data_IF_977998849338
#
_entry.id   IF_977998849338
#
_cell.length_a   1.000
_cell.length_b   1.000
_cell.length_c   1.000
_cell.angle_alpha   90.00
_cell.angle_beta   90.00
_cell.angle_gamma   90.00
#
_symmetry.space_group_name_H-M   'P 1'
#
loop_
_entity.id
_entity.type
_entity.pdbx_description
1 polymer ?
#
# COMPACT_ATOMS: atom_id res chain seq x y z
N UNK A 1 -17.36 -11.98 -32.87
CA UNK A 1 -17.16 -11.74 -31.79
C UNK A 1 -15.77 -10.84 -31.72
N UNK A 2 -15.29 -9.86 -31.39
CA UNK A 2 -14.02 -9.62 -31.03
C UNK A 2 -13.88 -8.99 -29.71
N UNK A 3 -13.77 -9.29 -28.38
CA UNK A 3 -13.21 -9.08 -27.21
C UNK A 3 -12.69 -7.70 -27.77
N UNK A 4 -13.13 -6.07 -26.62
CA UNK A 4 -12.55 -5.06 -26.82
C UNK A 4 -11.14 -5.20 -25.66
N UNK A 5 -10.19 -4.71 -26.31
CA UNK A 5 -9.09 -5.09 -24.72
C UNK A 5 -9.34 -4.08 -23.77
N UNK A 6 -9.71 -4.09 -22.49
CA UNK A 6 -9.71 -3.71 -21.43
C UNK A 6 -8.69 -2.24 -21.23
N UNK A 7 -9.39 -1.04 -20.93
CA UNK A 7 -9.10 0.41 -20.77
C UNK A 7 -8.19 0.27 -19.72
N UNK A 8 -8.10 -0.31 -18.48
CA UNK A 8 -7.13 -0.20 -17.76
C UNK A 8 -6.15 -0.98 -17.37
N UNK A 9 -5.69 -1.80 -18.66
CA UNK A 9 -4.24 -2.15 -18.78
C UNK A 9 -3.27 -0.99 -19.28
N UNK A 10 -4.12 -0.57 -20.36
CA UNK A 10 -2.99 0.50 -20.44
C UNK A 10 -2.65 2.02 -20.10
N UNK A 11 -3.42 1.82 -18.85
CA UNK A 11 -3.00 2.95 -18.30
C UNK A 11 -1.90 2.51 -16.76
N UNK A 12 -1.75 1.22 -16.70
CA UNK A 12 -0.48 0.35 -15.98
C UNK A 12 0.35 0.30 -16.58
N UNK A 13 0.62 -0.23 -18.23
CA UNK A 13 1.92 0.16 -19.06
C UNK A 13 2.98 1.19 -18.95
N UNK A 14 1.97 2.03 -19.15
CA UNK A 14 2.42 3.63 -19.17
C UNK A 14 3.42 4.18 -17.97
N UNK A 15 3.20 3.26 -17.10
CA UNK A 15 3.36 4.21 -16.08
C UNK A 15 4.96 3.16 -15.43
N UNK A 16 5.13 2.00 -16.35
CA UNK A 16 6.30 0.97 -16.13
C UNK A 16 7.43 1.79 -17.33
N UNK A 17 6.88 2.12 -18.09
CA UNK A 17 7.75 2.86 -19.37
C UNK A 17 8.39 3.98 -18.63
N UNK A 18 7.70 5.11 -18.03
CA UNK A 18 8.01 6.27 -17.44
C UNK A 18 8.78 5.83 -16.43
N UNK A 19 9.03 5.07 -15.32
CA UNK A 19 10.32 4.61 -14.53
C UNK A 19 10.98 4.56 -14.38
N UNK A 20 11.25 3.46 -15.92
CA UNK A 20 12.59 3.15 -16.54
C UNK A 20 13.48 4.39 -17.46
N UNK A 21 13.48 5.53 -17.42
CA UNK A 21 13.36 6.64 -18.49
C UNK A 21 14.24 7.73 -18.01
N UNK A 22 13.72 7.56 -16.29
CA UNK A 22 13.99 9.61 -16.03
C UNK A 22 14.76 9.37 -14.73
N UNK A 23 15.75 10.18 -14.40
CA UNK A 23 16.50 9.90 -13.30
C UNK A 23 16.08 11.86 -13.14
N UNK A 24 14.54 12.10 -13.11
CA UNK A 24 14.56 13.53 -13.59
C UNK A 24 13.00 13.33 -12.51
N UNK A 25 13.54 14.62 -11.58
CA UNK A 25 12.01 15.29 -10.58
C UNK A 25 10.53 15.29 -11.24
N UNK A 26 9.93 14.66 -11.27
CA UNK A 26 8.74 14.72 -11.89
C UNK A 26 7.49 15.48 -11.28
N UNK A 27 7.31 16.68 -11.42
CA UNK A 27 6.70 17.74 -11.22
C UNK A 27 5.10 17.20 -11.55
N UNK A 28 4.65 16.48 -10.27
CA UNK A 28 3.27 16.31 -10.37
C UNK A 28 2.30 17.01 -10.99
N UNK A 29 1.87 16.41 -12.20
CA UNK A 29 0.69 16.52 -13.39
C UNK A 29 0.83 15.83 -14.72
N UNK A 30 -0.19 14.95 -14.77
CA UNK A 30 -0.12 14.12 -16.15
C UNK A 30 -1.68 13.91 -16.52
N UNK A 31 -2.03 15.04 -17.65
CA UNK A 31 -3.81 15.32 -18.31
C UNK A 31 -4.43 14.46 -18.27
N UNK A 32 -5.49 15.21 -18.23
CA UNK A 32 -7.08 14.96 -18.89
C UNK A 32 -7.59 15.88 -19.41
N UNK A 33 -7.86 16.30 -20.71
CA UNK A 33 -8.40 17.32 -21.07
C UNK A 33 -10.23 17.76 -20.90
N UNK A 34 -10.40 18.72 -20.57
CA UNK A 34 -11.80 19.39 -20.42
C UNK A 34 -12.13 20.15 -21.59
N UNK A 35 -13.35 19.58 -22.46
CA UNK A 35 -13.58 19.95 -24.17
C UNK A 35 -14.52 21.45 -23.14
N UNK A 36 -14.66 21.68 -22.10
CA UNK A 36 -15.56 23.21 -21.99
C UNK A 36 -14.98 24.20 -21.63
N UNK A 37 -13.38 23.99 -21.22
CA UNK A 37 -12.37 25.20 -20.57
C UNK A 37 -11.04 25.27 -21.28
N UNK A 38 -11.10 24.26 -22.01
CA UNK A 38 -10.26 23.94 -23.19
C UNK A 38 -8.66 23.49 -22.29
N UNK A 39 -8.49 23.43 -20.76
CA UNK A 39 -7.57 22.66 -20.20
C UNK A 39 -7.50 21.17 -19.78
N UNK A 40 -6.21 20.88 -19.75
CA UNK A 40 -6.30 19.43 -18.97
C UNK A 40 -6.54 19.42 -17.31
N UNK A 41 -7.25 18.49 -16.79
CA UNK A 41 -7.52 18.68 -15.27
C UNK A 41 -7.44 16.88 -14.95
N UNK A 42 -6.33 16.29 -14.38
CA UNK A 42 -6.60 15.54 -13.24
C UNK A 42 -5.80 16.51 -12.03
N UNK A 43 -6.39 15.63 -10.91
CA UNK A 43 -5.38 15.63 -9.72
C UNK A 43 -4.92 15.28 -8.89
N UNK A 44 -3.95 14.47 -9.06
CA UNK A 44 -3.36 13.94 -8.20
C UNK A 44 -2.36 14.37 -6.72
N UNK A 45 -2.80 13.66 -5.78
CA UNK A 45 -2.75 14.76 -4.50
C UNK A 45 -1.98 12.83 -3.84
N UNK A 46 -0.24 13.77 -3.45
CA UNK A 46 0.72 12.69 -2.99
C UNK A 46 0.11 12.63 -1.52
N UNK A 47 0.14 11.39 -1.13
CA UNK A 47 -0.06 11.11 0.52
C UNK A 47 1.13 10.01 0.54
N UNK A 48 1.82 9.70 -0.46
CA UNK A 48 3.13 8.26 0.53
C UNK A 48 3.36 8.38 1.66
N UNK A 49 3.70 9.85 1.98
CA UNK A 49 4.79 10.18 3.11
C UNK A 49 3.76 9.70 3.92
N UNK A 50 2.44 10.47 4.39
CA UNK A 50 1.75 10.13 5.55
C UNK A 50 1.25 8.59 4.93
N UNK A 51 0.96 7.88 4.55
CA UNK A 51 0.57 6.79 3.84
C UNK A 51 1.48 5.83 4.65
N UNK A 52 2.63 6.20 4.23
CA UNK A 52 3.80 5.18 5.03
C UNK A 52 4.23 5.38 6.56
N UNK A 53 3.88 6.68 7.31
CA UNK A 53 4.28 6.68 8.16
C UNK A 53 2.93 6.24 8.95
N UNK A 54 1.50 6.08 8.47
CA UNK A 54 0.26 5.76 9.20
C UNK A 54 0.69 4.11 9.13
N UNK A 55 0.82 3.73 8.21
CA UNK A 55 1.45 1.78 8.47
C UNK A 55 2.03 1.58 9.06
N UNK A 56 3.33 2.37 9.44
CA UNK A 56 4.39 2.11 10.30
C UNK A 56 3.62 2.22 12.01
N UNK A 57 3.11 3.35 11.66
CA UNK A 57 2.33 3.71 13.36
C UNK A 57 1.58 2.41 13.47
N UNK A 58 0.75 2.04 12.44
CA UNK A 58 -0.39 0.60 13.11
C UNK A 58 0.40 -0.43 13.44
N UNK A 59 1.81 -0.82 12.15
CA UNK A 59 2.39 -1.99 12.76
C UNK A 59 2.98 -2.32 13.71
N UNK A 60 3.71 -1.27 14.27
CA UNK A 60 4.78 -0.57 15.32
C UNK A 60 3.53 -0.40 16.70
N UNK A 61 2.71 -0.49 16.49
CA UNK A 61 1.42 -0.47 17.86
C UNK A 61 1.26 -1.82 18.64
N UNK A 62 1.78 -1.54 19.77
CA UNK A 62 2.02 -2.69 20.86
C UNK A 62 1.04 -3.49 20.79
N UNK A 63 -0.24 -2.79 20.06
CA UNK A 63 -1.50 -3.58 20.43
C UNK A 63 -2.00 -4.74 18.86
N UNK A 64 -1.03 -4.73 18.28
CA UNK A 64 -0.88 -4.74 16.43
C UNK A 64 -0.68 -7.35 17.05
N UNK A 65 1.09 -6.58 17.63
CA UNK A 65 1.48 -8.05 17.87
C UNK A 65 -0.32 -8.91 18.50
N UNK A 66 -0.69 -8.71 19.19
CA UNK A 66 -1.77 -8.63 20.15
C UNK A 66 -3.31 -9.62 19.27
N UNK A 67 -3.58 -8.68 18.58
CA UNK A 67 -4.59 -8.90 17.64
C UNK A 67 -4.22 -10.01 16.50
N UNK A 68 -2.95 -10.53 16.07
CA UNK A 68 -2.16 -11.38 15.35
C UNK A 68 -1.83 -12.78 16.37
N UNK A 69 -2.93 -12.49 17.74
CA UNK A 69 -2.25 -13.48 18.47
C UNK A 69 -0.59 -13.83 18.50
N UNK A 70 0.20 -13.18 18.86
CA UNK A 70 1.67 -13.43 19.09
C UNK A 70 2.50 -12.49 20.12
N UNK A 71 2.89 -13.13 20.40
CA UNK A 71 3.69 -12.68 21.98
C UNK A 71 4.90 -12.26 21.39
N UNK A 72 5.11 -11.09 20.85
CA UNK A 72 6.64 -10.49 20.77
C UNK A 72 6.13 -9.16 19.93
N UNK A 73 7.32 -8.52 18.83
CA UNK A 73 7.27 -7.20 18.66
C UNK A 73 7.67 -7.31 17.15
N UNK A 74 6.87 -6.59 16.72
CA UNK A 74 6.98 -6.13 15.27
C UNK A 74 7.61 -4.97 15.15
N UNK A 75 8.87 -4.92 14.21
CA UNK A 75 9.26 -3.68 13.56
C UNK A 75 9.96 -3.49 12.02
N UNK A 76 9.13 -2.37 11.41
CA UNK A 76 9.01 -1.71 10.35
C UNK A 76 10.31 -1.34 10.00
N UNK A 77 11.25 -2.12 9.06
CA UNK A 77 12.54 -1.75 8.33
C UNK A 77 12.58 -1.32 7.16
N UNK A 78 11.55 -1.09 6.13
CA UNK A 78 11.55 -0.70 4.69
C UNK A 78 10.18 -0.79 4.41
N UNK A 79 9.76 0.47 3.81
CA UNK A 79 8.56 0.74 3.15
C UNK A 79 8.91 1.68 2.32
N UNK A 80 8.47 1.15 1.17
CA UNK A 80 8.13 1.62 -0.20
C UNK A 80 6.71 1.48 -1.11
N UNK A 81 6.96 1.99 -1.73
CA UNK A 81 5.59 2.23 -2.73
C UNK A 81 4.75 3.73 -2.38
N UNK A 82 3.53 3.60 -3.20
CA UNK A 82 3.16 5.50 -3.20
C UNK A 82 1.50 5.43 -2.72
N UNK A 83 1.34 6.36 -2.34
CA UNK A 83 -0.22 6.39 -1.75
C UNK A 83 -0.53 7.81 -2.37
N UNK A 84 -1.84 7.48 -3.05
CA UNK A 84 -1.88 8.83 -3.78
C UNK A 84 -3.50 8.49 -3.92
N UNK A 85 -3.82 9.70 -4.32
CA UNK A 85 -5.25 10.47 -4.60
C UNK A 85 -5.32 10.65 -6.25
N UNK A 86 -6.22 9.67 -7.25
CA UNK A 86 -6.60 10.82 -8.58
C UNK A 86 -7.69 10.72 -9.03
N UNK A 87 -8.02 11.92 -9.08
CA UNK A 87 -9.46 12.40 -9.25
C UNK A 87 -9.32 12.41 -11.09
N UNK A 88 -9.81 11.72 -11.50
CA UNK A 88 -10.21 11.93 -13.28
C UNK A 88 -11.78 11.93 -13.40
N UNK A 89 -12.30 12.89 -14.10
CA UNK A 89 -13.57 12.75 -14.98
C UNK A 89 -14.31 12.85 -13.36
N UNK A 90 -14.25 13.38 -12.69
CA UNK A 90 -15.34 13.49 -11.34
C UNK A 90 -15.06 12.21 -11.03
N UNK A 91 -14.40 11.16 -11.08
CA UNK A 91 -14.44 10.08 -10.42
C UNK A 91 -12.87 9.89 -9.75
N UNK A 92 -13.09 9.45 -8.10
CA UNK A 92 -11.97 9.40 -7.33
C UNK A 92 -11.40 7.87 -7.31
N UNK A 93 -10.37 7.61 -7.51
CA UNK A 93 -9.24 6.64 -7.05
C UNK A 93 -8.55 6.48 -6.27
N UNK A 94 -8.29 5.70 -5.47
CA UNK A 94 -7.50 6.19 -4.10
C UNK A 94 -6.79 5.08 -4.03
N UNK A 95 -5.49 5.24 -4.34
CA UNK A 95 -4.21 4.51 -4.97
C UNK A 95 -3.21 4.05 -3.62
N UNK A 96 -3.35 3.32 -3.34
CA UNK A 96 -2.63 2.44 -1.86
C UNK A 96 -1.57 1.40 -2.43
N UNK A 97 -0.27 1.68 -3.36
CA UNK A 97 0.12 0.59 -3.47
C UNK A 97 1.75 0.84 -2.45
N UNK A 98 2.25 -0.57 -2.15
CA UNK A 98 3.77 -0.41 -1.42
C UNK A 98 4.09 -1.98 -2.20
N UNK A 99 5.41 -0.98 -2.90
CA UNK A 99 6.55 -1.97 -3.41
C UNK A 99 7.31 -3.05 -2.39
N UNK A 100 7.97 -2.54 -1.53
CA UNK A 100 7.75 -3.51 -0.53
C UNK A 100 7.87 -2.94 0.92
N UNK A 101 7.12 -3.82 1.25
CA UNK A 101 6.64 -3.85 2.87
C UNK A 101 7.46 -4.47 4.28
N UNK A 102 8.24 -4.20 4.65
CA UNK A 102 9.34 -5.41 5.02
C UNK A 102 9.04 -5.01 6.89
N UNK A 103 8.62 -6.08 7.39
CA UNK A 103 8.53 -5.74 8.85
C UNK A 103 9.32 -7.03 9.35
N UNK A 104 9.78 -6.82 10.21
CA UNK A 104 10.73 -7.67 11.46
C UNK A 104 9.77 -8.01 12.42
N UNK A 105 9.53 -9.67 12.78
CA UNK A 105 8.98 -9.84 13.89
C UNK A 105 9.34 -10.78 14.55
N UNK A 106 9.51 -10.22 15.92
CA UNK A 106 10.89 -11.02 17.15
C UNK A 106 9.69 -11.53 18.19
N UNK A 107 9.69 -13.14 18.64
CA UNK A 107 9.16 -13.53 19.54
C UNK A 107 9.84 -13.22 20.90
N UNK A 108 9.35 -12.45 21.93
CA UNK A 108 9.76 -12.67 23.56
C UNK A 108 9.89 -14.36 24.09
N UNK A 109 8.86 -15.03 23.60
CA UNK A 109 8.64 -16.26 24.39
C UNK A 109 9.68 -17.76 23.29
N UNK A 110 10.53 -18.62 24.21
CA UNK A 110 10.45 -19.49 23.53
C UNK A 110 9.63 -20.97 23.25
N UNK A 111 9.29 -20.37 21.50
CA UNK A 111 8.06 -21.10 20.79
C UNK A 111 7.79 -20.93 20.26
N UNK A 112 7.54 -19.26 19.90
CA UNK A 112 6.92 -18.50 18.99
C UNK A 112 7.90 -18.11 17.36
N UNK A 113 7.26 -18.15 16.19
CA UNK A 113 7.97 -18.29 15.11
C UNK A 113 8.92 -16.56 15.30
N UNK A 114 10.18 -16.24 14.37
CA UNK A 114 10.41 -15.49 14.79
C UNK A 114 11.19 -15.40 12.85
N UNK A 115 11.01 -14.03 12.49
CA UNK A 115 11.33 -13.57 10.70
C UNK A 115 11.35 -12.55 11.04
N UNK A 116 11.43 -12.59 9.27
CA UNK A 116 11.15 -11.20 8.46
C UNK A 116 9.88 -11.99 7.67
N UNK A 117 8.57 -10.50 7.44
CA UNK A 117 7.79 -10.77 6.33
C UNK A 117 7.86 -9.26 5.55
N UNK A 118 8.38 -9.84 4.52
CA UNK A 118 7.83 -9.06 3.04
C UNK A 118 6.42 -8.92 2.63
N UNK A 119 5.87 -7.64 2.36
CA UNK A 119 4.55 -7.77 1.69
C UNK A 119 4.67 -7.11 0.65
N UNK A 120 4.00 -7.16 -0.98
CA UNK A 120 3.72 -6.52 -1.64
C UNK A 120 2.36 -6.07 -2.33
N UNK A 121 1.93 -4.86 -2.11
CA UNK A 121 0.67 -4.63 -2.53
C UNK A 121 0.43 -3.70 -3.50
N UNK A 122 -0.26 -4.42 -4.31
CA UNK A 122 -0.61 -3.58 -6.17
C UNK A 122 -1.53 -4.16 -6.26
N UNK A 123 -1.84 -4.91 -7.37
CA UNK A 123 -3.59 -5.32 -8.05
C UNK A 123 -3.94 -6.70 -7.29
N UNK A 124 -3.07 -6.84 -6.01
CA UNK A 124 -3.34 -8.31 -4.93
C UNK A 124 -2.35 -7.42 -3.49
N UNK A 125 -1.95 -8.69 -2.76
CA UNK A 125 -1.48 -8.91 -2.06
C UNK A 125 -0.28 -10.23 -1.93
N UNK A 126 1.16 -9.82 -2.29
CA UNK A 126 1.94 -11.64 -1.97
C UNK A 126 2.75 -10.92 -0.56
N UNK A 127 2.62 -11.95 -0.34
CA UNK A 127 3.51 -12.53 1.52
C UNK A 127 4.55 -13.29 1.12
N UNK A 128 6.35 -13.08 1.41
CA UNK A 128 7.47 -13.99 1.41
C UNK A 128 7.16 -14.15 2.81
N UNK A 129 6.98 -14.92 3.51
CA UNK A 129 7.92 -15.06 5.68
C UNK A 129 9.28 -15.59 5.23
N UNK A 130 10.39 -15.25 5.59
CA UNK A 130 11.75 -15.66 6.06
C UNK A 130 11.78 -15.98 7.40
N UNK A 131 11.78 -17.04 7.81
CA UNK A 131 11.65 -17.70 9.15
C UNK A 131 13.05 -17.77 9.63
N UNK A 132 13.52 -17.27 10.71
CA UNK A 132 14.86 -17.61 11.81
C UNK A 132 14.52 -18.68 12.27
N UNK A 133 13.52 -18.55 13.03
CA UNK A 133 12.99 -19.85 13.85
C UNK A 133 11.49 -19.81 13.45
N UNK A 134 11.05 -21.23 13.52
CA UNK A 134 9.85 -21.68 12.79
C UNK A 134 9.22 -22.51 13.66
N UNK A 135 8.46 -21.79 14.63
CA UNK A 135 7.01 -22.48 15.06
C UNK A 135 5.72 -23.07 14.15
N UNK A 136 5.35 -24.69 15.22
CA UNK A 136 4.19 -25.12 14.58
C UNK A 136 2.91 -24.05 14.61
N UNK A 137 2.49 -22.87 15.01
CA UNK A 137 1.77 -22.83 14.86
C UNK A 137 2.10 -21.09 13.81
N UNK A 138 2.95 -21.22 13.26
CA UNK A 138 3.10 -20.42 11.95
C UNK A 138 2.36 -20.00 11.38
N UNK A 139 1.63 -21.05 10.72
CA UNK A 139 0.63 -21.02 9.60
C UNK A 139 -0.76 -19.74 10.51
N UNK A 140 -1.30 -20.34 11.07
CA UNK A 140 -2.01 -19.22 12.55
C UNK A 140 -1.92 -18.01 12.36
N UNK A 141 -0.49 -17.29 12.66
CA UNK A 141 0.12 -16.23 12.78
C UNK A 141 0.02 -15.50 11.19
N UNK A 142 0.74 -16.35 10.24
CA UNK A 142 0.38 -15.88 8.95
C UNK A 142 -0.58 -15.77 8.49
N UNK A 143 -1.68 -16.24 8.66
CA UNK A 143 -3.09 -15.47 8.29
C UNK A 143 -3.61 -14.63 9.14
N UNK A 144 -3.42 -14.74 10.19
CA UNK A 144 -3.72 -13.34 11.28
C UNK A 144 -2.92 -12.11 10.70
N UNK A 145 -1.93 -12.24 10.61
CA UNK A 145 -0.70 -11.24 9.89
C UNK A 145 -1.19 -10.88 8.54
N UNK A 146 -1.18 -11.78 7.32
CA UNK A 146 -2.26 -10.98 6.14
C UNK A 146 -3.30 -10.37 6.23
N UNK A 147 -4.32 -10.57 7.42
CA UNK A 147 -5.48 -10.10 7.23
C UNK A 147 -5.18 -9.08 8.13
N UNK A 148 -4.51 -8.71 8.98
CA UNK A 148 -3.94 -7.43 9.49
C UNK A 148 -3.59 -6.57 8.65
N UNK A 149 -2.40 -7.18 8.11
CA UNK A 149 -1.90 -6.13 6.51
C UNK A 149 -3.16 -5.59 5.89
N UNK A 150 -4.07 -6.58 5.02
CA UNK A 150 -5.25 -6.25 4.60
C UNK A 150 -6.44 -5.33 4.93
N UNK A 151 -6.71 -5.53 6.08
CA UNK A 151 -7.90 -4.77 7.03
C UNK A 151 -7.23 -3.27 7.27
N UNK A 152 -5.84 -3.25 7.18
CA UNK A 152 -5.16 -1.94 7.53
C UNK A 152 -5.21 -0.88 6.08
N UNK A 153 -4.69 -2.07 4.70
CA UNK A 153 -4.70 -1.30 3.88
C UNK A 153 -6.19 -0.48 3.32
N UNK A 154 -7.24 -1.54 3.82
CA UNK A 154 -8.59 -0.94 3.49
C UNK A 154 -9.11 0.21 4.59
N UNK A 155 -8.18 0.57 5.60
CA UNK A 155 -8.22 1.74 6.65
C UNK A 155 -7.79 2.70 5.84
N UNK A 156 -6.78 2.46 5.35
CA UNK A 156 -5.86 3.44 4.80
C UNK A 156 -6.82 4.56 3.52
N UNK A 157 -7.49 3.20 2.77
CA UNK A 157 -7.99 3.58 1.88
C UNK A 157 -9.71 4.86 2.05
N UNK A 158 -10.03 3.99 3.78
CA UNK A 158 -10.68 4.99 4.13
C UNK A 158 -10.31 6.21 4.34
N UNK A 159 -9.38 6.29 5.35
CA UNK A 159 -8.71 7.50 5.57
C UNK A 159 -8.44 8.84 4.85
N UNK A 160 -7.86 8.18 3.75
CA UNK A 160 -7.75 9.16 2.47
C UNK A 160 -8.48 9.42 1.76
N UNK A 161 -10.00 8.97 2.02
CA UNK A 161 -11.26 9.51 1.43
C UNK A 161 -11.81 10.97 2.44
N UNK A 162 -11.40 11.00 3.82
CA UNK A 162 -12.01 12.04 4.13
C UNK A 162 -10.43 12.73 4.52
N UNK A 163 -9.37 12.44 3.80
CA UNK A 163 -8.30 13.51 3.77
C UNK A 163 -8.81 14.57 2.81
N UNK A 164 -9.13 14.27 1.74
CA UNK A 164 -9.82 14.97 0.72
C UNK A 164 -11.43 15.62 0.92
N UNK A 165 -12.35 15.14 1.50
CA UNK A 165 -13.29 16.15 1.98
C UNK A 165 -13.15 17.05 2.99
N UNK A 166 -11.89 16.80 3.94
CA UNK A 166 -11.38 18.12 4.94
C UNK A 166 -10.71 18.97 4.00
N UNK A 167 -10.19 18.66 3.03
CA UNK A 167 -9.11 19.74 2.12
C UNK A 167 -10.66 20.47 1.15
N UNK A 168 -11.69 20.32 0.95
CA UNK A 168 -12.40 20.94 -0.23
C UNK A 168 -13.44 22.00 0.93
N UNK A 169 -13.03 21.86 1.87
CA UNK A 169 -13.69 22.68 2.69
C UNK A 169 -12.41 24.09 2.79
#
# INVERSE_FOLDING_TARGET
MMCLPNKDQHIFTWHKEIKATTNLKISTKMSEWNKISGNWSFEERDFSKWGKDRMKEIIQDPKTPKTCNYDGTFKVTKIEGDVFILVSHGQLKNIVTFDELKVVFASTTEGHSSGTAIVEVDNGFDYRFNYKTKANDNKTFEAAFKKMIEDNVVLLKEELKEKLVASAQ
#
